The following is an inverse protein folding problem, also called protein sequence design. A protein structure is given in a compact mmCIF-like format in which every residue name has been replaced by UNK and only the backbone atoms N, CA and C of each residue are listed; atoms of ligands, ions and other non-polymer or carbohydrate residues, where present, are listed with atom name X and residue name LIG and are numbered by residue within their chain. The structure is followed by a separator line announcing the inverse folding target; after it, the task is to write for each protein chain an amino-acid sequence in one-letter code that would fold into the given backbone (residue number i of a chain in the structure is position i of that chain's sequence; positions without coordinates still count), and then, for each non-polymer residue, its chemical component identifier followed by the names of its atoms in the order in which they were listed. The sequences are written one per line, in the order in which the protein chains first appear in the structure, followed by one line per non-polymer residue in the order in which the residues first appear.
data_IF_082219003076
#
_entry.id   IF_082219003076
#
_cell.length_a   1.000
_cell.length_b   1.000
_cell.length_c   1.000
_cell.angle_alpha   90.00
_cell.angle_beta   90.00
_cell.angle_gamma   90.00
#
_symmetry.space_group_name_H-M   'P 1'
#
loop_
_entity.id
_entity.type
_entity.pdbx_description
1 polymer ?
#
# COMPACT_ATOMS: atom_id res chain seq x y z
N UNK A 1 57.92 48.21 34.03
CA UNK A 1 58.62 46.74 34.10
C UNK A 1 58.24 45.78 32.85
N UNK A 2 59.16 46.49 32.51
CA UNK A 2 60.53 45.28 31.02
C UNK A 2 59.65 44.09 30.81
N UNK A 3 59.93 43.84 29.35
CA UNK A 3 59.68 43.06 28.30
C UNK A 3 60.74 42.17 28.53
N UNK A 4 60.87 40.96 28.56
CA UNK A 4 61.70 40.12 28.10
C UNK A 4 61.14 39.05 27.41
N UNK A 5 61.03 38.85 26.21
CA UNK A 5 61.39 37.53 25.27
C UNK A 5 62.09 36.72 25.70
N UNK A 6 61.61 35.42 25.28
CA UNK A 6 62.52 33.88 25.29
C UNK A 6 62.73 33.62 24.01
N UNK A 7 63.56 33.46 23.57
CA UNK A 7 63.69 32.77 21.84
C UNK A 7 63.94 31.59 21.79
N UNK A 8 63.83 31.43 20.46
CA UNK A 8 63.13 30.31 19.46
C UNK A 8 64.27 28.60 19.72
N UNK A 9 62.92 28.26 19.32
CA UNK A 9 63.84 27.02 18.36
C UNK A 9 63.72 25.76 18.88
N UNK A 10 63.56 24.23 17.70
CA UNK A 10 63.31 22.83 18.39
C UNK A 10 63.72 21.76 18.21
N UNK A 11 64.11 20.98 19.55
CA UNK A 11 64.19 19.38 19.23
C UNK A 11 63.32 18.92 19.05
N UNK A 12 63.48 18.06 17.72
CA UNK A 12 62.60 17.16 17.22
C UNK A 12 62.98 15.54 17.91
N UNK A 13 61.97 14.96 18.66
CA UNK A 13 61.85 13.61 18.84
C UNK A 13 60.67 12.94 18.48
N UNK A 14 60.87 12.18 17.01
CA UNK A 14 60.26 11.80 16.57
C UNK A 14 60.36 10.25 17.30
N UNK A 15 59.09 9.33 17.29
CA UNK A 15 58.75 8.47 18.07
C UNK A 15 58.62 7.01 17.07
N UNK A 16 59.55 6.35 17.38
CA UNK A 16 59.94 4.93 16.64
C UNK A 16 58.75 4.03 16.05
N UNK A 17 58.73 3.55 14.99
CA UNK A 17 57.57 3.02 14.39
C UNK A 17 57.96 1.57 15.02
N UNK A 18 56.78 1.59 16.24
CA UNK A 18 55.99 -0.14 15.93
C UNK A 18 55.57 -0.99 15.11
N UNK A 19 56.33 -2.21 14.95
CA UNK A 19 56.16 -3.08 13.87
C UNK A 19 54.89 -3.98 13.93
N UNK A 20 53.83 -2.98 13.97
CA UNK A 20 52.24 -3.49 13.57
C UNK A 20 51.36 -2.57 12.81
N UNK A 21 51.72 -1.42 12.23
CA UNK A 21 51.23 -1.02 11.66
C UNK A 21 50.22 -1.26 10.20
N UNK A 22 49.03 -2.25 10.51
CA UNK A 22 48.24 -2.53 10.09
C UNK A 22 47.94 -1.55 8.72
N UNK A 23 48.62 -2.44 7.25
CA UNK A 23 48.34 -1.73 6.30
C UNK A 23 47.43 -1.46 5.41
N UNK A 24 46.66 -0.72 5.91
CA UNK A 24 45.07 -0.46 5.59
C UNK A 24 45.14 -0.01 3.99
N UNK A 25 46.52 0.39 3.61
CA UNK A 25 46.47 0.95 2.22
C UNK A 25 46.00 -0.36 1.07
N UNK A 26 46.58 -2.06 1.86
CA UNK A 26 46.43 -2.94 1.07
C UNK A 26 45.31 -3.64 0.82
N UNK A 27 44.03 -2.86 1.95
CA UNK A 27 42.79 -3.26 1.60
C UNK A 27 41.65 -2.40 1.02
N UNK A 28 42.21 -1.43 0.34
CA UNK A 28 41.59 -0.30 0.06
C UNK A 28 42.02 -0.14 -1.61
N UNK A 29 41.59 -1.13 -2.07
CA UNK A 29 41.48 -1.35 -3.76
C UNK A 29 40.65 -0.30 -4.43
N UNK A 30 41.20 0.85 -5.40
CA UNK A 30 40.36 1.54 -5.70
C UNK A 30 39.53 1.32 -6.59
N UNK A 31 38.21 2.03 -6.77
CA UNK A 31 36.85 1.47 -6.78
C UNK A 31 36.39 1.64 -8.48
N UNK A 32 37.64 1.23 -9.17
CA UNK A 32 37.60 1.67 -10.35
C UNK A 32 38.09 -0.07 -10.99
N UNK A 33 38.61 -0.78 -9.91
CA UNK A 33 38.22 -2.26 -9.65
C UNK A 33 36.97 -3.23 -9.30
N UNK A 34 36.07 -2.31 -9.59
CA UNK A 34 34.46 -3.42 -9.89
C UNK A 34 34.56 -3.59 -11.04
N UNK A 35 34.27 -5.08 -11.65
CA UNK A 35 33.69 -5.01 -12.98
C UNK A 35 32.29 -4.41 -13.18
N UNK A 36 33.00 -3.63 -14.60
CA UNK A 36 32.02 -3.04 -15.02
C UNK A 36 30.91 -3.65 -15.08
N UNK A 37 29.47 -2.97 -15.21
CA UNK A 37 28.31 -3.85 -15.18
C UNK A 37 28.13 -3.95 -17.01
N UNK A 38 27.92 -5.38 -16.87
CA UNK A 38 27.65 -5.45 -18.77
C UNK A 38 26.78 -4.34 -19.48
N UNK A 39 26.98 -4.15 -20.87
CA UNK A 39 26.11 -3.32 -21.29
C UNK A 39 24.95 -3.19 -21.38
N UNK A 40 23.98 -2.61 -21.10
CA UNK A 40 22.39 -2.95 -21.11
C UNK A 40 21.97 -3.39 -22.55
N UNK A 41 21.30 -4.29 -22.74
CA UNK A 41 20.62 -4.68 -23.78
C UNK A 41 19.40 -3.69 -23.93
N UNK A 42 19.87 -3.11 -25.34
CA UNK A 42 18.92 -2.06 -26.04
C UNK A 42 17.20 -3.00 -26.40
N UNK A 43 16.56 -2.72 -24.78
CA UNK A 43 15.01 -3.12 -25.01
C UNK A 43 14.11 -2.39 -26.35
N UNK A 44 14.27 -3.41 -27.38
CA UNK A 44 13.62 -2.64 -28.50
C UNK A 44 12.00 -3.01 -28.48
N UNK A 45 11.15 -1.87 -28.55
CA UNK A 45 9.62 -1.98 -28.84
C UNK A 45 8.62 -3.58 -28.72
N UNK A 46 8.19 -3.01 -27.43
CA UNK A 46 6.97 -3.83 -27.60
C UNK A 46 5.97 -2.77 -27.94
N UNK A 47 5.30 -2.15 -29.07
CA UNK A 47 4.15 -1.60 -29.94
C UNK A 47 3.16 -2.74 -29.91
N UNK A 48 2.43 -2.82 -29.39
CA UNK A 48 1.17 -3.24 -29.81
C UNK A 48 -0.14 -2.36 -28.79
N UNK A 49 -1.31 -2.39 -29.26
CA UNK A 49 -2.44 -1.63 -29.05
C UNK A 49 -3.08 -2.38 -28.17
N UNK A 50 -3.95 -2.02 -27.09
CA UNK A 50 -5.02 -3.11 -27.01
C UNK A 50 -6.26 -1.89 -26.13
N UNK A 51 -6.86 -1.04 -27.17
CA UNK A 51 -7.81 -0.22 -27.21
C UNK A 51 -9.39 -1.29 -26.71
N UNK A 52 -9.87 -0.99 -25.59
CA UNK A 52 -10.69 -2.17 -25.20
C UNK A 52 -11.81 -1.21 -24.26
N UNK A 53 -12.51 -0.09 -24.39
CA UNK A 53 -13.49 0.58 -23.59
C UNK A 53 -14.66 -0.33 -23.72
N UNK A 54 -14.36 -1.33 -22.70
CA UNK A 54 -15.78 -1.65 -21.89
C UNK A 54 -16.63 -1.00 -21.48
N UNK A 55 -17.48 -0.38 -21.57
CA UNK A 55 -19.06 0.06 -21.25
C UNK A 55 -19.81 -0.84 -20.69
N UNK A 56 -19.48 -1.57 -19.36
CA UNK A 56 -20.41 -2.44 -18.60
C UNK A 56 -21.64 -1.30 -17.70
N UNK A 57 -22.62 -1.20 -18.03
CA UNK A 57 -23.53 -0.71 -17.50
C UNK A 57 -24.06 -1.44 -15.66
N UNK A 58 -23.64 -0.43 -15.01
CA UNK A 58 -23.90 -0.52 -13.09
C UNK A 58 -24.45 -0.93 -12.62
N UNK A 59 -24.92 -2.84 -12.79
CA UNK A 59 -25.11 -3.62 -11.97
C UNK A 59 -24.36 -3.73 -11.02
N UNK A 60 -25.06 -3.21 -9.49
CA UNK A 60 -24.27 -3.08 -8.37
C UNK A 60 -23.94 -5.41 -7.58
N UNK A 61 -22.93 -5.51 -8.53
CA UNK A 61 -21.90 -6.91 -7.88
C UNK A 61 -20.92 -5.96 -6.89
N UNK A 62 -21.16 -6.11 -6.03
CA UNK A 62 -20.55 -6.28 -4.86
C UNK A 62 -19.14 -7.21 -5.07
N UNK A 63 -17.85 -6.48 -5.61
CA UNK A 63 -16.90 -6.57 -6.41
C UNK A 63 -16.23 -7.65 -5.07
N UNK A 64 -15.97 -8.97 -4.87
CA UNK A 64 -15.81 -9.82 -4.11
C UNK A 64 -14.64 -9.65 -2.82
N UNK A 65 -13.73 -8.54 -3.14
CA UNK A 65 -12.78 -7.82 -2.59
C UNK A 65 -13.43 -6.35 -1.66
N UNK A 66 -14.08 -6.05 -2.19
CA UNK A 66 -14.52 -4.76 -1.53
C UNK A 66 -15.18 -4.70 -0.12
N UNK A 67 -14.40 -5.07 1.00
CA UNK A 67 -15.26 -5.28 2.27
C UNK A 67 -15.82 -4.13 3.25
N UNK A 68 -16.72 -3.94 3.42
CA UNK A 68 -17.00 -2.52 4.64
C UNK A 68 -16.24 -1.81 5.13
N UNK A 69 -14.87 -2.75 5.93
CA UNK A 69 -13.55 -2.25 5.96
C UNK A 69 -12.85 -0.94 5.10
N UNK A 70 -12.80 -1.90 3.86
CA UNK A 70 -12.18 -1.07 3.27
C UNK A 70 -12.58 -0.08 2.15
N UNK A 71 -13.74 -0.15 2.46
CA UNK A 71 -14.64 1.04 1.95
C UNK A 71 -14.68 2.01 2.77
N UNK A 72 -14.73 1.92 4.00
CA UNK A 72 -14.87 2.91 5.00
C UNK A 72 -13.42 3.75 5.50
N UNK A 73 -12.02 2.76 5.09
CA UNK A 73 -11.01 3.29 5.37
C UNK A 73 -10.53 4.09 3.87
N UNK A 74 -11.22 3.76 2.69
CA UNK A 74 -10.62 4.62 1.50
C UNK A 74 -11.45 6.06 1.55
N UNK A 75 -12.68 5.95 2.19
CA UNK A 75 -13.88 6.96 2.42
C UNK A 75 -12.89 7.77 3.03
N UNK A 76 -12.42 7.28 4.46
CA UNK A 76 -12.17 7.98 5.60
C UNK A 76 -10.89 9.10 5.23
N UNK A 77 -9.91 8.16 4.47
CA UNK A 77 -8.34 8.59 3.94
C UNK A 77 -8.80 9.77 2.99
N UNK A 78 -9.72 9.81 2.08
CA UNK A 78 -10.21 10.50 0.92
C UNK A 78 -10.62 11.68 1.63
N UNK A 79 -11.65 12.13 2.46
CA UNK A 79 -12.01 12.99 3.36
C UNK A 79 -11.29 13.88 3.95
N UNK A 80 -9.68 13.41 4.24
CA UNK A 80 -9.04 14.07 5.18
C UNK A 80 -7.73 14.22 4.10
N UNK A 81 -7.63 14.60 2.79
CA UNK A 81 -7.22 14.96 1.86
C UNK A 81 -6.86 16.50 1.69
N UNK A 82 -5.98 17.37 1.54
CA UNK A 82 -5.58 18.63 1.66
C UNK A 82 -6.38 19.06 0.36
N UNK A 83 -7.32 20.32 0.52
CA UNK A 83 -7.95 20.55 -0.82
C UNK A 83 -7.35 21.36 -1.61
N UNK A 84 -5.94 21.50 -1.60
CA UNK A 84 -4.91 21.66 -2.96
C UNK A 84 -5.20 20.20 -3.94
N UNK A 85 -5.47 19.05 -3.37
CA UNK A 85 -5.26 18.25 -3.92
C UNK A 85 -6.83 17.37 -4.68
N UNK A 86 -6.38 17.43 -5.33
CA UNK A 86 -8.39 17.37 -6.22
C UNK A 86 -8.03 15.36 -5.94
N UNK A 87 -9.75 15.55 -5.54
CA UNK A 87 -10.31 13.89 -4.97
C UNK A 87 -9.72 13.43 -6.00
N UNK A 88 -9.42 11.62 -5.75
CA UNK A 88 -8.78 10.25 -6.21
C UNK A 88 -10.24 10.76 -7.66
N UNK A 89 -9.28 10.19 -8.69
CA UNK A 89 -10.02 10.51 -10.33
C UNK A 89 -10.93 8.88 -10.33
N UNK A 90 -9.97 7.78 -9.89
CA UNK A 90 -10.54 6.12 -9.49
C UNK A 90 -11.13 6.19 -8.21
N UNK A 91 -12.16 5.64 -8.25
CA UNK A 91 -12.60 4.98 -6.74
C UNK A 91 -12.58 3.52 -6.21
N UNK A 92 -11.48 2.90 -7.46
CA UNK A 92 -11.22 1.43 -7.02
C UNK A 92 -9.47 1.31 -6.23
N UNK A 93 -8.53 2.44 -6.98
CA UNK A 93 -7.04 2.63 -7.22
C UNK A 93 -7.21 2.05 -5.54
N UNK A 94 -7.63 3.45 -4.71
CA UNK A 94 -7.22 3.41 -2.91
C UNK A 94 -7.61 2.14 -2.51
N UNK A 95 -9.24 1.63 -2.45
CA UNK A 95 -9.75 0.52 -1.97
C UNK A 95 -8.85 -0.77 -2.27
N UNK A 96 -8.07 -0.89 -3.54
CA UNK A 96 -7.70 -2.07 -4.24
C UNK A 96 -5.57 -2.26 -3.74
N UNK A 97 -5.55 -0.92 -3.19
CA UNK A 97 -3.72 -0.93 -2.64
C UNK A 97 -4.57 -1.16 -0.81
N UNK A 98 -5.29 -0.94 -0.24
CA UNK A 98 -5.77 -1.66 0.94
C UNK A 98 -5.97 -3.00 1.23
N UNK A 99 -6.56 -3.24 -0.20
CA UNK A 99 -7.01 -4.92 0.12
C UNK A 99 -5.87 -5.75 -0.05
N UNK A 100 -4.87 -5.08 -0.90
CA UNK A 100 -3.22 -6.03 -1.21
C UNK A 100 -2.86 -5.57 0.11
N UNK A 101 -2.19 -4.45 0.92
CA UNK A 101 -1.65 -3.90 1.93
C UNK A 101 -2.34 -4.63 3.29
N UNK A 102 -3.70 -5.27 3.15
CA UNK A 102 -4.33 -5.61 4.12
C UNK A 102 -3.53 -5.68 5.46
N UNK A 103 -2.49 -6.74 5.57
CA UNK A 103 -1.58 -7.06 6.44
C UNK A 103 -0.64 -5.59 7.19
N UNK A 104 -0.27 -4.81 6.52
CA UNK A 104 0.00 -3.42 6.27
C UNK A 104 -0.54 -2.31 7.15
N UNK A 105 -1.60 -2.75 6.71
CA UNK A 105 -2.69 -1.28 7.02
C UNK A 105 -3.62 -1.58 8.11
N UNK A 106 -3.71 -1.28 9.32
CA UNK A 106 -4.49 -1.71 10.62
C UNK A 106 -4.78 -0.43 10.53
N UNK A 107 -6.43 -0.19 11.25
CA UNK A 107 -6.98 0.48 11.59
C UNK A 107 -5.84 1.87 12.27
N UNK A 108 -5.55 1.32 13.44
CA UNK A 108 -4.05 2.27 13.78
C UNK A 108 -3.09 3.13 12.63
N UNK A 109 -2.89 1.98 12.07
CA UNK A 109 -1.62 2.58 10.79
C UNK A 109 -2.68 3.43 9.79
N UNK A 110 -4.03 3.08 9.30
CA UNK A 110 -4.73 3.80 8.57
C UNK A 110 -5.10 5.34 8.98
N UNK A 111 -5.45 5.33 10.60
CA UNK A 111 -5.44 6.63 11.60
C UNK A 111 -4.03 7.27 11.41
N UNK A 112 -3.24 6.60 11.57
CA UNK A 112 -2.12 7.50 11.81
C UNK A 112 -1.65 8.06 10.14
N UNK A 113 -1.90 7.82 9.18
CA UNK A 113 -1.99 7.96 7.54
C UNK A 113 -2.66 9.19 7.97
N UNK A 114 -3.86 9.46 8.42
CA UNK A 114 -5.26 10.24 8.43
C UNK A 114 -4.27 11.43 8.76
N UNK A 115 -3.91 11.08 10.36
CA UNK A 115 -3.24 12.17 10.89
C UNK A 115 -1.61 12.61 10.16
N UNK A 116 -1.57 11.91 9.38
CA UNK A 116 -0.22 12.59 8.73
C UNK A 116 -1.08 13.75 7.11
N UNK A 117 -2.45 13.11 6.73
CA UNK A 117 -3.22 13.74 5.61
C UNK A 117 -3.61 14.78 5.98
N UNK A 118 -4.06 15.27 7.50
CA UNK A 118 -4.93 16.34 8.29
C UNK A 118 -3.57 17.41 8.10
N UNK A 119 -2.57 17.05 8.81
CA UNK A 119 -1.62 17.81 9.05
C UNK A 119 -0.53 18.65 7.84
N UNK A 120 -1.08 17.77 6.88
CA UNK A 120 -0.46 18.60 5.92
C UNK A 120 -0.80 20.36 5.39
N UNK A 121 -0.04 21.11 4.52
CA UNK A 121 -0.45 21.98 4.86
C UNK A 121 -1.27 22.32 2.94
N UNK A 122 -2.23 23.41 3.52
CA UNK A 122 -3.15 23.52 2.35
C UNK A 122 -2.42 24.01 0.77
N UNK A 123 -0.92 23.80 0.64
CA UNK A 123 0.12 24.71 -0.38
C UNK A 123 0.34 23.30 -0.39
N UNK A 124 0.44 22.06 -0.20
CA UNK A 124 1.20 20.86 -0.37
C UNK A 124 1.18 20.17 -1.59
N UNK A 125 0.32 20.07 -2.26
CA UNK A 125 -0.14 19.52 -3.61
C UNK A 125 0.93 20.68 -4.67
N UNK A 126 0.72 21.86 -4.43
CA UNK A 126 1.83 22.89 -5.43
C UNK A 126 3.14 22.87 -4.97
N UNK A 127 3.57 22.52 -3.72
CA UNK A 127 5.07 22.56 -3.46
C UNK A 127 5.13 21.42 -3.77
N UNK A 128 4.75 19.84 -3.84
CA UNK A 128 4.83 18.77 -4.42
C UNK A 128 5.16 19.15 -6.25
N UNK A 129 4.23 19.63 -7.01
CA UNK A 129 4.85 19.79 -8.00
C UNK A 129 5.71 21.24 -8.60
N UNK A 130 6.38 21.60 -7.55
CA UNK A 130 7.47 22.60 -7.80
C UNK A 130 8.71 22.37 -7.18
N UNK A 131 8.59 21.22 -6.57
CA UNK A 131 9.93 20.54 -5.86
C UNK A 131 11.03 20.13 -6.72
N UNK A 132 12.35 20.59 -6.30
CA UNK A 132 13.20 20.60 -7.59
C UNK A 132 13.27 19.13 -7.90
N UNK A 133 13.71 18.06 -7.31
CA UNK A 133 13.20 16.91 -7.68
C UNK A 133 12.71 16.75 -8.46
N UNK A 134 11.38 17.14 -8.29
CA UNK A 134 10.71 16.37 -9.82
C UNK A 134 10.82 17.09 -11.02
N UNK A 135 11.20 18.04 -11.44
CA UNK A 135 11.86 18.13 -12.84
C UNK A 135 12.89 16.77 -13.48
N UNK A 136 13.97 16.42 -12.28
CA UNK A 136 14.52 14.99 -13.15
C UNK A 136 13.67 13.93 -13.37
N UNK A 137 13.18 13.88 -12.43
CA UNK A 137 11.73 12.65 -12.49
C UNK A 137 10.56 12.97 -13.38
N UNK A 138 10.27 14.43 -14.02
CA UNK A 138 9.38 14.79 -14.90
C UNK A 138 10.25 14.65 -16.40
N UNK A 139 10.97 14.26 -16.62
CA UNK A 139 12.06 13.33 -17.94
C UNK A 139 11.48 11.74 -17.97
N UNK A 140 10.81 11.27 -16.97
CA UNK A 140 10.22 9.68 -16.80
C UNK A 140 8.74 10.06 -17.56
N UNK A 141 8.04 9.53 -18.18
CA UNK A 141 6.89 9.75 -18.81
C UNK A 141 5.72 9.62 -18.08
N UNK A 142 6.32 8.85 -17.26
CA UNK A 142 4.72 8.29 -16.05
C UNK A 142 4.80 9.39 -14.83
N UNK A 143 5.60 10.21 -14.58
CA UNK A 143 5.40 10.99 -13.54
C UNK A 143 4.19 12.02 -14.40
N UNK A 144 4.82 12.51 -15.34
CA UNK A 144 3.74 13.57 -16.50
C UNK A 144 2.61 12.87 -16.40
N UNK A 145 2.59 11.94 -16.45
CA UNK A 145 1.07 11.02 -16.93
C UNK A 145 0.46 11.50 -16.04
N UNK A 146 1.07 11.50 -14.54
CA UNK A 146 0.38 11.39 -12.89
C UNK A 146 0.17 13.14 -13.03
N UNK A 147 1.09 13.45 -13.21
CA UNK A 147 0.96 15.14 -12.68
C UNK A 147 -0.72 15.65 -14.23
N UNK A 148 -1.01 14.97 -15.84
CA UNK A 148 -1.47 15.45 -16.60
C UNK A 148 -3.31 14.92 -15.82
N UNK A 149 -2.80 13.76 -15.50
CA UNK A 149 -4.08 12.89 -14.77
C UNK A 149 -4.92 13.12 -13.71
N UNK A 150 -4.23 13.98 -12.81
CA UNK A 150 -4.42 14.70 -11.66
C UNK A 150 -5.06 13.51 -10.66
N UNK A 151 -4.01 11.96 -10.46
CA UNK A 151 -3.74 11.17 -9.74
C UNK A 151 -3.26 11.63 -8.13
N UNK A 152 -2.98 12.70 -8.14
CA UNK A 152 -1.88 13.29 -7.16
C UNK A 152 -2.52 12.89 -5.31
N UNK A 153 -3.98 12.87 -5.82
CA UNK A 153 -4.91 12.44 -4.19
C UNK A 153 -4.60 10.97 -4.04
N UNK A 154 -4.43 9.70 -5.10
CA UNK A 154 -3.83 8.50 -4.63
C UNK A 154 -2.63 8.42 -4.37
N UNK A 155 -1.76 9.04 -4.89
CA UNK A 155 -0.50 8.74 -4.56
C UNK A 155 -0.27 9.74 -3.37
N UNK A 156 -0.75 10.57 -2.77
CA UNK A 156 -1.04 11.58 -1.46
C UNK A 156 -1.42 10.37 -0.51
N UNK A 157 -2.31 9.62 -0.67
CA UNK A 157 -2.74 8.89 0.16
C UNK A 157 -2.04 7.45 0.54
N UNK A 158 -1.62 7.21 -0.80
CA UNK A 158 -0.92 5.81 -0.77
C UNK A 158 0.94 6.25 0.04
N UNK A 159 0.84 6.96 -0.43
CA UNK A 159 2.86 7.70 0.15
C UNK A 159 2.94 7.49 1.71
N UNK A 160 1.23 8.42 2.54
CA UNK A 160 1.08 8.58 3.57
C UNK A 160 0.95 7.27 4.59
N UNK A 161 0.19 6.47 3.70
CA UNK A 161 -0.06 5.18 4.20
C UNK A 161 1.34 4.35 4.26
N UNK A 162 1.92 4.26 3.55
CA UNK A 162 3.37 3.68 3.13
C UNK A 162 4.36 4.50 4.33
N UNK A 163 4.17 5.87 4.40
CA UNK A 163 5.15 6.69 6.00
C UNK A 163 4.66 6.34 7.16
N UNK A 164 3.35 5.96 7.72
CA UNK A 164 2.65 5.52 8.59
C UNK A 164 3.16 3.96 8.72
N UNK A 165 3.11 3.21 7.71
CA UNK A 165 4.01 1.79 8.33
C UNK A 165 5.05 1.67 8.26
N UNK A 166 6.14 2.41 7.58
CA UNK A 166 7.20 2.69 8.07
C UNK A 166 7.80 3.32 9.61
N UNK A 167 6.67 4.38 9.97
CA UNK A 167 7.18 4.62 10.90
C UNK A 167 7.24 3.90 12.17
N UNK A 168 5.77 3.42 12.46
CA UNK A 168 4.67 2.11 12.78
C UNK A 168 5.48 0.56 13.29
N UNK A 169 6.43 0.50 12.46
CA UNK A 169 7.28 -1.13 12.49
C UNK A 169 8.50 -0.76 12.61
N UNK A 170 9.43 -1.45 13.51
CA UNK A 170 10.62 -1.26 13.37
C UNK A 170 11.73 -2.00 12.39
N UNK A 171 10.71 -2.52 11.12
CA UNK A 171 11.37 -3.37 10.23
C UNK A 171 10.53 -3.01 9.15
N UNK A 172 10.60 -1.72 8.49
CA UNK A 172 9.84 -1.22 7.94
C UNK A 172 10.03 -1.69 6.12
N UNK A 173 9.03 -2.21 5.71
CA UNK A 173 9.64 -2.43 4.13
C UNK A 173 9.81 -0.94 3.08
N UNK A 174 10.89 -1.55 2.07
CA UNK A 174 11.37 -1.05 1.36
C UNK A 174 10.63 -0.27 0.10
N UNK A 175 10.56 1.40 -0.52
CA UNK A 175 9.76 1.94 -1.48
C UNK A 175 9.20 0.92 -2.35
N UNK A 176 10.41 -0.10 -2.71
CA UNK A 176 10.01 -1.06 -3.89
C UNK A 176 9.59 -1.83 -3.83
N UNK A 177 8.97 -2.32 -2.07
CA UNK A 177 8.07 -3.73 -1.81
C UNK A 177 6.65 -3.36 -2.06
N UNK A 178 6.44 -1.92 -1.68
CA UNK A 178 5.30 -1.14 -2.09
C UNK A 178 5.09 -1.04 -3.18
N UNK A 179 6.14 -0.56 -3.94
CA UNK A 179 5.70 -0.27 -5.55
C UNK A 179 4.78 -1.24 -6.04
N UNK A 180 5.96 -2.52 -6.29
CA UNK A 180 5.68 -3.36 -6.88
C UNK A 180 4.44 -4.53 -6.11
N UNK A 181 4.82 -4.61 -4.54
CA UNK A 181 3.48 -5.79 -4.42
C UNK A 181 2.22 -5.22 -3.47
N UNK A 182 2.31 -3.69 -3.34
CA UNK A 182 0.96 -3.56 -2.67
C UNK A 182 0.29 -2.16 -3.27
N UNK A 183 1.10 -1.65 -4.22
CA UNK A 183 0.41 -0.22 -5.23
C UNK A 183 0.54 -1.04 -6.34
N UNK A 184 0.87 -2.11 -6.90
CA UNK A 184 0.77 -3.09 -8.28
C UNK A 184 1.28 -2.47 -9.55
N UNK A 185 2.57 -1.38 -9.21
CA UNK A 185 2.93 -0.74 -10.25
C UNK A 185 2.17 0.45 -10.62
N UNK A 186 1.04 1.32 -9.97
CA UNK A 186 0.44 2.03 -9.79
C UNK A 186 0.89 3.43 -9.32
N UNK A 187 2.54 2.93 -8.63
CA UNK A 187 3.13 4.54 -8.34
C UNK A 187 4.89 3.68 -9.02
N UNK A 188 5.67 4.79 -9.09
CA UNK A 188 7.05 4.17 -9.40
C UNK A 188 7.78 4.50 -8.19
N UNK A 189 8.70 3.50 -8.02
CA UNK A 189 9.75 3.94 -6.45
C UNK A 189 9.91 5.39 -6.40
N UNK A 190 10.19 6.20 -7.48
CA UNK A 190 10.59 7.45 -7.67
C UNK A 190 9.90 8.52 -7.35
N UNK A 191 8.31 8.17 -7.63
CA UNK A 191 7.30 8.95 -7.48
C UNK A 191 7.20 8.90 -5.89
N UNK A 192 7.03 7.69 -5.22
CA UNK A 192 6.98 7.26 -3.94
C UNK A 192 8.16 7.93 -2.99
N UNK A 193 9.29 7.83 -3.69
CA UNK A 193 10.29 8.52 -2.29
C UNK A 193 10.41 9.89 -2.71
N UNK A 194 10.08 10.58 -3.98
CA UNK A 194 10.05 11.75 -3.80
C UNK A 194 9.05 12.64 -3.20
N UNK A 195 7.78 11.59 -3.22
CA UNK A 195 6.33 11.94 -2.36
C UNK A 195 6.62 11.66 -1.40
N UNK A 196 7.14 10.42 -0.54
CA UNK A 196 7.71 10.67 0.84
C UNK A 196 8.38 11.55 1.69
N UNK A 197 9.15 12.20 0.94
CA UNK A 197 10.18 13.24 1.25
C UNK A 197 9.29 14.14 1.56
N UNK A 198 8.79 14.90 0.51
CA UNK A 198 7.96 15.92 0.52
C UNK A 198 6.52 16.56 2.04
N UNK A 199 6.43 15.17 1.92
CA UNK A 199 4.86 15.05 3.06
C UNK A 199 6.14 15.01 4.41
N UNK A 200 7.15 14.55 4.50
CA UNK A 200 7.94 14.56 5.31
C UNK A 200 8.32 15.74 5.89
N UNK A 201 8.92 16.56 4.82
CA UNK A 201 9.36 17.99 5.19
C UNK A 201 8.68 19.23 5.19
N UNK A 202 6.63 18.62 4.66
CA UNK A 202 5.68 19.72 4.97
C UNK A 202 5.10 19.90 6.50
N UNK A 203 5.18 18.43 6.79
CA UNK A 203 4.61 18.08 8.02
C UNK A 203 6.05 18.15 9.29
N UNK A 204 7.33 18.91 8.55
CA UNK A 204 8.54 19.42 9.40
C UNK A 204 8.72 18.10 10.20
N UNK A 205 9.28 16.76 9.77
CA UNK A 205 9.89 15.24 10.55
C UNK A 205 8.99 14.97 11.35
N UNK A 206 7.48 16.10 12.23
CA UNK A 206 7.54 15.61 13.71
C UNK A 206 6.33 14.28 13.74
N UNK A 207 6.78 13.60 12.95
CA UNK A 207 5.49 12.46 13.09
C UNK A 207 5.16 11.92 14.69
N UNK A 208 6.18 12.02 15.47
CA UNK A 208 5.92 11.97 16.96
C UNK A 208 4.81 12.73 17.40
N UNK A 209 4.74 13.65 17.17
CA UNK A 209 3.45 14.82 17.82
C UNK A 209 2.19 14.08 17.08
N UNK A 210 1.54 14.02 15.59
CA UNK A 210 1.04 12.98 15.11
C UNK A 210 0.30 11.88 15.76
N UNK A 211 1.35 10.87 15.82
CA UNK A 211 1.40 9.57 16.86
C UNK A 211 0.97 9.51 18.21
N UNK A 212 1.03 11.19 19.20
CA UNK A 212 -0.02 11.08 20.25
C UNK A 212 -1.15 10.39 20.34
N UNK A 213 -1.44 9.86 21.35
CA UNK A 213 -2.24 8.78 21.65
C UNK A 213 -3.67 9.55 21.36
N UNK A 214 -3.85 10.87 21.87
CA UNK A 214 -4.67 12.00 21.78
C UNK A 214 -5.29 12.18 20.08
N UNK A 215 -4.35 12.45 19.59
CA UNK A 215 -4.47 12.73 17.88
C UNK A 215 -4.60 11.61 17.19
N UNK A 216 -3.74 10.41 17.38
CA UNK A 216 -4.33 9.27 16.59
C UNK A 216 -5.52 8.54 17.28
N UNK A 217 -5.79 8.80 18.33
CA UNK A 217 -7.07 8.01 18.91
C UNK A 217 -8.32 8.29 18.39
N UNK A 218 -8.01 9.74 18.20
CA UNK A 218 -9.81 10.54 17.47
C UNK A 218 -9.73 10.21 16.06
N UNK A 219 -8.96 9.90 15.52
CA UNK A 219 -9.01 9.84 13.85
C UNK A 219 -9.26 8.25 13.98
N UNK A 220 -8.69 7.22 15.20
CA UNK A 220 -9.19 5.81 15.30
C UNK A 220 -10.33 5.62 15.32
N UNK A 221 -10.87 6.11 16.50
CA UNK A 221 -12.37 6.52 16.72
C UNK A 221 -13.29 6.74 15.90
N UNK A 222 -13.18 7.73 15.38
CA UNK A 222 -13.62 8.36 13.69
C UNK A 222 -13.84 7.08 12.76
N UNK A 223 -12.78 6.57 12.33
CA UNK A 223 -12.47 5.51 11.68
C UNK A 223 -13.36 4.33 11.60
N UNK A 224 -13.32 3.74 13.18
CA UNK A 224 -13.99 2.55 13.55
C UNK A 224 -15.95 2.81 13.44
N UNK A 225 -16.15 4.13 13.74
CA UNK A 225 -17.61 4.64 13.63
C UNK A 225 -17.75 4.69 11.98
N UNK A 226 -17.12 5.00 11.43
CA UNK A 226 -17.43 4.53 9.75
C UNK A 226 -17.52 3.29 9.16
N UNK A 227 -16.43 2.22 9.65
CA UNK A 227 -16.42 1.38 9.48
C UNK A 227 -17.93 0.49 9.93
N UNK A 228 -18.00 0.59 11.28
CA UNK A 228 -19.66 -0.14 11.79
C UNK A 228 -20.95 0.48 10.89
N UNK A 229 -20.77 2.04 10.45
CA UNK A 229 -21.75 2.55 9.55
C UNK A 229 -21.71 1.57 8.01
N UNK A 230 -20.67 1.50 7.79
CA UNK A 230 -20.75 0.96 5.90
C UNK A 230 -21.01 -0.48 6.57
N UNK A 231 -20.62 -1.14 7.72
CA UNK A 231 -21.55 -2.56 7.82
C UNK A 231 -22.68 -2.78 8.21
N UNK A 232 -23.59 -1.65 8.47
CA UNK A 232 -24.67 -1.07 8.40
C UNK A 232 -25.33 -1.41 7.48
N UNK A 233 -24.78 0.24 6.61
CA UNK A 233 -25.72 -0.01 5.58
C UNK A 233 -25.36 -1.88 4.96
N UNK A 234 -24.95 -2.53 4.50
CA UNK A 234 -24.53 -3.93 3.67
C UNK A 234 -25.73 -4.88 4.69
N UNK A 235 -25.76 -4.67 5.85
CA UNK A 235 -26.98 -5.46 7.09
C UNK A 235 -28.18 -4.98 6.34
N UNK A 236 -28.22 -3.49 6.10
CA UNK A 236 -30.21 -3.02 6.04
C UNK A 236 -30.51 -3.05 4.76
N UNK A 237 -29.29 -2.92 4.07
CA UNK A 237 -29.72 -3.31 2.36
C UNK A 237 -29.71 -4.82 1.96
N UNK A 238 -29.25 -5.72 2.50
CA UNK A 238 -29.51 -7.13 2.11
C UNK A 238 -31.14 -7.38 3.16
N UNK A 239 -31.52 -6.80 3.90
CA UNK A 239 -32.80 -6.87 4.36
C UNK A 239 -34.17 -5.99 3.18
N UNK A 240 -33.77 -5.69 2.42
CA UNK A 240 -34.66 -4.82 1.20
C UNK A 240 -35.12 -5.89 0.17
N UNK A 241 -34.96 -7.28 0.12
CA UNK A 241 -35.29 -7.90 -0.72
C UNK A 241 -36.06 -9.50 -0.09
N UNK A 242 -36.38 -9.56 1.05
CA UNK A 242 -37.35 -9.94 1.41
C UNK A 242 -37.94 -9.71 2.58
N UNK A 243 -39.04 -8.85 2.89
CA UNK A 243 -40.33 -8.39 2.94
C UNK A 243 -41.30 -9.56 2.64
N UNK A 244 -40.89 -11.13 3.14
CA UNK A 244 -42.35 -11.51 2.48
C UNK A 244 -42.10 -12.03 4.32
N UNK A 245 -43.35 -12.03 4.94
CA UNK A 245 -44.08 -11.79 6.06
C UNK A 245 -44.35 -13.66 5.76
N UNK A 246 -43.24 -14.34 6.61
CA UNK A 246 -43.89 -15.27 7.27
C UNK A 246 -44.35 -14.90 8.87
N UNK A 247 -45.63 -14.19 8.87
CA UNK A 247 -46.40 -14.80 9.84
C UNK A 247 -46.28 -16.03 9.91
N UNK A 248 -45.76 -16.26 11.57
CA UNK A 248 -45.32 -17.72 12.09
C UNK A 248 -47.30 -18.18 13.05
N UNK A 249 -48.28 -18.61 12.00
CA UNK A 249 -48.85 -18.80 13.04
C UNK A 249 -48.60 -19.97 14.01
N UNK A 250 -48.65 -19.53 15.02
CA UNK A 250 -47.94 -20.44 16.17
C UNK A 250 -49.47 -20.95 17.08
N UNK A 251 -50.37 -21.87 16.02
CA UNK A 251 -51.83 -22.21 16.65
C UNK A 251 -52.14 -23.57 16.27
N UNK A 252 -51.07 -24.16 15.65
CA UNK A 252 -51.54 -25.71 14.79
C UNK A 252 -50.29 -26.72 15.75
N UNK A 253 -50.05 -26.70 17.06
CA UNK A 253 -49.23 -27.77 17.88
C UNK A 253 -49.69 -28.80 17.79
N UNK A 254 -50.90 -29.74 16.72
CA UNK A 254 -50.84 -30.79 16.87
C UNK A 254 -49.70 -31.58 17.71
N UNK A 255 -49.77 -32.05 18.79
CA UNK A 255 -49.03 -33.05 19.72
C UNK A 255 -48.76 -34.61 18.66
N UNK A 256 -47.60 -34.64 18.21
CA UNK A 256 -47.70 -36.11 18.03
C UNK A 256 -46.61 -37.02 18.78
N UNK A 257 -47.52 -38.33 19.10
CA UNK A 257 -46.88 -38.64 20.00
C UNK A 257 -45.76 -39.46 19.19
N UNK A 258 -44.81 -39.59 20.68
CA UNK A 258 -43.07 -40.09 20.27
C UNK A 258 -43.97 -41.79 20.40
N UNK A 259 -44.00 -42.41 19.10
CA UNK A 259 -43.87 -43.71 18.65
C UNK A 259 -44.19 -44.06 17.46
N UNK A 260 -42.77 -43.59 16.41
CA UNK A 260 -42.53 -44.50 15.16
C UNK A 260 -41.08 -44.36 14.75
N UNK A 261 -40.48 -45.20 15.40
CA UNK A 261 -38.92 -45.46 14.99
C UNK A 261 -38.71 -46.16 13.81
N UNK A 262 -39.13 -45.87 12.69
CA UNK A 262 -38.82 -46.61 11.08
C UNK A 262 -37.30 -46.20 10.74
N UNK A 263 -36.41 -47.49 11.17
CA UNK A 263 -35.19 -47.66 10.57
C UNK A 263 -34.44 -46.82 9.34
N UNK A 264 -33.32 -46.17 9.85
CA UNK A 264 -32.44 -46.30 9.77
C UNK A 264 -31.59 -46.66 9.18
N UNK A 265 -32.14 -47.57 8.05
CA UNK A 265 -31.15 -48.62 7.07
C UNK A 265 -31.55 -48.69 5.54
N UNK A 266 -31.74 -47.47 4.96
CA UNK A 266 -31.92 -47.71 3.28
C UNK A 266 -31.37 -46.41 2.75
N UNK A 267 -30.12 -46.34 2.34
CA UNK A 267 -29.61 -45.59 1.03
C UNK A 267 -28.53 -45.26 1.03
N UNK A 268 -27.56 -46.84 1.01
CA UNK A 268 -25.62 -46.50 0.25
C UNK A 268 -26.34 -46.96 -1.16
N UNK A 269 -26.38 -46.17 -2.27
CA UNK A 269 -25.93 -46.53 -3.64
C UNK A 269 -24.66 -46.00 -4.04
N UNK A 270 -23.63 -47.11 -4.23
CA UNK A 270 -22.54 -46.97 -4.86
C UNK A 270 -22.55 -46.03 -6.16
N UNK A 271 -22.31 -45.55 -6.29
CA UNK A 271 -21.66 -44.63 -7.53
C UNK A 271 -20.85 -45.11 -8.71
N UNK A 272 -21.44 -45.37 -9.32
CA UNK A 272 -20.48 -46.64 -10.27
C UNK A 272 -19.80 -45.44 -11.22
N UNK A 273 -18.37 -45.32 -11.70
CA UNK A 273 -17.85 -44.64 -12.57
C UNK A 273 -17.50 -45.26 -13.12
N UNK A 274 -17.85 -44.78 -14.26
CA UNK A 274 -17.72 -44.90 -16.00
C UNK A 274 -16.23 -44.23 -16.43
N UNK A 275 -15.01 -45.08 -16.40
CA UNK A 275 -13.84 -44.67 -16.50
C UNK A 275 -13.79 -45.39 -18.30
N UNK A 276 -14.25 -44.49 -19.37
CA UNK A 276 -13.81 -45.07 -21.07
C UNK A 276 -13.44 -43.09 -21.26
N UNK A 277 -12.33 -43.06 -21.66
CA UNK A 277 -11.90 -42.04 -22.23
C UNK A 277 -10.74 -42.95 -23.10
N UNK A 278 -10.67 -43.33 -24.32
CA UNK A 278 -9.64 -43.61 -25.77
C UNK A 278 -8.87 -42.30 -25.14
N UNK A 279 -7.68 -42.50 -25.45
CA UNK A 279 -6.62 -41.65 -25.70
C UNK A 279 -5.83 -42.15 -27.25
N UNK A 280 -6.70 -41.57 -28.74
CA UNK A 280 -5.69 -41.29 -29.98
C UNK A 280 -4.26 -41.23 -29.59
N UNK A 281 -3.40 -41.78 -29.49
CA UNK A 281 -2.02 -41.16 -29.99
C UNK A 281 -1.81 -41.20 -31.03
N UNK A 282 -2.36 -40.11 -32.20
CA UNK A 282 -1.54 -40.25 -33.45
C UNK A 282 -0.12 -39.36 -33.42
N UNK A 283 1.05 -40.12 -33.35
CA UNK A 283 2.28 -40.38 -33.66
C UNK A 283 2.12 -39.94 -35.37
N UNK A 284 2.77 -38.85 -35.67
CA UNK A 284 3.22 -38.61 -36.98
C UNK A 284 4.91 -38.37 -37.24
N UNK A 285 5.67 -38.96 -37.63
CA UNK A 285 7.07 -38.12 -37.82
C UNK A 285 7.57 -38.66 -39.43
N UNK A 286 7.57 -37.57 -40.32
CA UNK A 286 8.33 -37.35 -41.21
C UNK A 286 8.75 -35.68 -41.32
#
# INVERSE_FOLDING_TARGET
MTVTCLPDSPESLSPSPSTHAANWSSLLKPLSAFPTPPDSIEADSWGLESDRKVTTKKTAQTISWQTPNITASANFLTTLLPPSCKAPRSSTIIPQILYRGQHLFTPYTISMAGCILDALSSKFCHTLLQHPTIPRIRRASSFMAAVHDGSFGELTIATTLLIATKFLNDRPPHNIHFATQVFDGAFSVDMLTVTERVILEDVNYRLGYLCAEGVVGEKLDRLEKSIEEEKKKILCGTTGLEELELELDFDDLEVIDDEDIVDESRMLAPFEMDEDFDFDDDDDDE
#
